data_IF_997656023752
#
_entry.id   IF_997656023752
#
_cell.length_a   1.000
_cell.length_b   1.000
_cell.length_c   1.000
_cell.angle_alpha   90.00
_cell.angle_beta   90.00
_cell.angle_gamma   90.00
#
_symmetry.space_group_name_H-M   'P 1'
#
loop_
_entity.id
_entity.type
_entity.pdbx_description
1 polymer ?
#
# COMPACT_ATOMS: atom_id res chain seq x y z
N UNK A 1 -4.03 11.29 3.61
CA UNK A 1 -3.40 11.48 2.68
C UNK A 1 -4.06 10.32 1.65
N UNK A 2 -5.26 10.05 1.39
CA UNK A 2 -6.08 9.25 0.65
C UNK A 2 -6.09 9.78 -1.17
N UNK A 3 -5.00 9.35 -2.10
CA UNK A 3 -5.40 10.27 -3.29
C UNK A 3 -5.79 8.44 -4.04
N UNK A 4 -7.24 8.62 -4.06
CA UNK A 4 -7.34 7.40 -5.06
C UNK A 4 -6.72 6.86 -6.20
N UNK A 5 -6.80 5.59 -6.37
CA UNK A 5 -6.27 5.32 -7.79
C UNK A 5 -7.04 4.49 -8.02
N UNK A 6 -8.44 4.73 -8.84
CA UNK A 6 -9.34 4.30 -9.88
C UNK A 6 -8.36 4.56 -10.95
N UNK A 7 -7.72 3.33 -12.01
CA UNK A 7 -9.26 2.20 -12.55
C UNK A 7 -8.65 0.84 -13.28
N UNK A 8 -8.94 0.35 -13.80
CA UNK A 8 -10.12 -0.26 -13.37
C UNK A 8 -10.37 -2.01 -13.33
N UNK A 9 -10.78 -2.64 -12.30
CA UNK A 9 -11.17 -3.83 -12.42
C UNK A 9 -11.26 -4.20 -10.71
N UNK A 10 -12.55 -3.97 -10.11
CA UNK A 10 -13.38 -4.44 -8.88
C UNK A 10 -12.64 -5.34 -8.13
N UNK A 11 -11.69 -5.13 -7.56
CA UNK A 11 -10.93 -5.35 -6.23
C UNK A 11 -10.39 -4.16 -5.34
N UNK A 12 -10.51 -4.31 -4.32
CA UNK A 12 -9.98 -2.99 -2.62
C UNK A 12 -8.55 -3.18 -3.45
N UNK A 13 -7.48 -2.16 -3.01
CA UNK A 13 -6.26 -2.08 -2.91
C UNK A 13 -5.82 -2.88 -1.65
N UNK A 14 -5.42 -4.29 -2.05
CA UNK A 14 -4.75 -5.34 -0.92
C UNK A 14 -3.48 -4.94 -0.19
N UNK A 15 -2.82 -3.95 -1.28
CA UNK A 15 -1.43 -3.77 -0.70
C UNK A 15 -1.06 -1.99 -0.68
N UNK A 16 -0.63 -1.56 0.46
CA UNK A 16 -0.25 -0.68 0.54
C UNK A 16 1.60 0.08 0.67
N UNK A 17 2.12 1.01 0.23
CA UNK A 17 3.25 1.64 0.27
C UNK A 17 3.59 2.71 1.67
N UNK A 18 4.30 1.79 2.91
CA UNK A 18 3.68 2.88 4.14
C UNK A 18 4.90 3.70 4.34
N UNK A 19 6.07 3.97 3.48
CA UNK A 19 7.10 4.79 3.34
C UNK A 19 6.45 6.19 2.50
N UNK A 20 5.11 5.88 1.87
CA UNK A 20 4.70 6.59 0.58
C UNK A 20 3.15 6.84 0.78
N UNK A 21 2.35 6.54 1.80
CA UNK A 21 1.09 6.62 2.27
C UNK A 21 0.43 6.40 1.04
N UNK A 22 0.58 5.57 0.23
CA UNK A 22 -0.71 5.20 -0.99
C UNK A 22 -0.80 3.66 -1.20
N UNK A 23 -2.18 3.58 -1.02
CA UNK A 23 -2.90 2.37 -1.41
C UNK A 23 -2.29 1.73 -3.09
N UNK A 24 -2.38 0.14 -3.38
CA UNK A 24 -1.98 -0.13 -4.66
C UNK A 24 -2.74 -1.49 -5.06
N UNK A 25 -2.33 -2.18 -6.28
CA UNK A 25 -3.02 -2.95 -6.82
C UNK A 25 -1.96 -4.12 -6.33
N UNK A 26 -2.34 -5.79 -6.58
CA UNK A 26 -1.25 -6.88 -6.45
C UNK A 26 -0.15 -6.29 -7.32
N UNK A 27 -0.02 -6.12 -8.94
CA UNK A 27 0.78 -5.63 -9.65
C UNK A 27 1.78 -4.72 -9.41
N UNK A 28 0.85 -3.49 -9.18
CA UNK A 28 1.97 -2.26 -8.81
C UNK A 28 2.93 -2.86 -7.75
N UNK A 29 2.11 -3.59 -6.75
CA UNK A 29 2.85 -3.82 -5.49
C UNK A 29 4.31 -4.63 -5.98
N UNK A 30 4.17 -5.37 -7.18
CA UNK A 30 5.24 -6.13 -7.28
C UNK A 30 6.47 -5.31 -8.17
N UNK A 31 5.76 -4.10 -8.82
CA UNK A 31 6.98 -3.44 -9.04
C UNK A 31 7.46 -2.67 -7.99
N UNK A 32 6.97 -1.68 -6.78
CA UNK A 32 7.20 -0.81 -5.76
C UNK A 32 8.45 -2.35 -5.26
N UNK A 33 8.13 -3.65 -4.84
CA UNK A 33 9.54 -4.39 -4.21
C UNK A 33 10.89 -4.41 -5.03
N UNK A 34 11.15 -3.99 -6.12
CA UNK A 34 12.07 -3.76 -7.28
C UNK A 34 12.94 -2.49 -6.45
N UNK A 35 11.90 -1.57 -5.97
CA UNK A 35 12.56 -0.40 -5.01
C UNK A 35 12.43 -0.16 -3.80
N UNK A 36 12.93 -0.82 -2.67
CA UNK A 36 12.52 -0.86 -1.38
C UNK A 36 13.47 0.29 -0.96
N UNK A 37 14.48 0.87 -0.89
CA UNK A 37 15.23 2.02 -0.81
C UNK A 37 14.17 3.50 -1.03
N UNK A 38 13.10 3.09 -2.01
CA UNK A 38 12.15 4.12 -2.16
C UNK A 38 10.43 4.09 -1.63
N UNK A 39 10.24 3.02 -2.18
CA UNK A 39 8.73 2.63 -1.81
C UNK A 39 8.87 1.04 -1.17
N UNK A 40 8.67 1.26 0.41
CA UNK A 40 8.39 -0.27 1.22
C UNK A 40 6.58 -0.71 1.05
N UNK A 41 6.53 -1.75 0.73
CA UNK A 41 4.83 -1.98 0.53
C UNK A 41 5.13 -3.29 1.28
N UNK A 42 3.48 -3.52 2.13
CA UNK A 42 3.21 -4.35 2.61
C UNK A 42 1.42 -4.79 1.86
N UNK A 43 1.25 -6.01 2.61
CA UNK A 43 -0.50 -6.66 2.25
C UNK A 43 -1.16 -5.96 3.39
N UNK A 44 -2.50 -4.85 2.99
CA UNK A 44 -3.53 -4.30 3.82
C UNK A 44 -3.63 -5.45 5.16
N UNK A 45 -3.91 -6.84 4.53
CA UNK A 45 -4.34 -7.56 5.39
C UNK A 45 -3.74 -9.16 5.76
N UNK A 46 -2.81 -9.13 4.95
CA UNK A 46 -1.94 -10.66 5.48
C UNK A 46 -0.77 -9.89 5.91
N UNK A 47 0.18 -8.76 5.71
CA UNK A 47 1.46 -8.66 6.41
C UNK A 47 1.01 -7.66 8.05
N UNK A 48 2.25 -8.33 8.98
CA UNK A 48 1.67 -7.87 10.33
C UNK A 48 2.34 -6.19 10.38
N UNK A 49 1.40 -5.45 10.59
CA UNK A 49 1.15 -3.81 11.01
C UNK A 49 1.98 -3.57 12.36
N UNK A 50 2.92 -2.51 12.12
CA UNK A 50 3.21 -2.00 13.40
C UNK A 50 2.66 -0.49 13.54
N UNK A 51 2.20 -0.08 14.80
CA UNK A 51 1.66 1.11 15.54
C UNK A 51 1.82 1.97 14.69
N UNK A 52 3.60 2.47 14.74
CA UNK A 52 4.31 3.78 13.97
C UNK A 52 3.90 3.53 12.36
N UNK A 53 3.66 2.49 11.64
CA UNK A 53 2.77 2.39 9.96
C UNK A 53 1.99 2.69 10.14
N UNK A 54 0.29 3.08 10.82
CA UNK A 54 -0.15 3.44 10.70
C UNK A 54 -1.08 4.21 11.63
N UNK A 55 -1.80 5.76 10.86
CA UNK A 55 -2.47 6.31 11.41
C UNK A 55 -3.80 6.17 11.65
N UNK A 56 -4.24 6.21 12.81
CA UNK A 56 -5.68 5.95 12.56
C UNK A 56 -6.71 7.51 12.90
N UNK A 57 -7.24 7.25 11.97
CA UNK A 57 -8.01 8.53 11.67
C UNK A 57 -8.98 8.89 12.83
N UNK A 58 -8.59 9.70 13.58
CA UNK A 58 -9.60 10.51 14.71
C UNK A 58 -10.89 11.11 13.72
#
# INVERSE_FOLDING_TARGET
MLKEMASGNANCPEWASFTLGVFMCQSCSGFHRNIPHISRVKSVLLDPWEASEVEVGS
#
